data_IF_384978487267
#
_entry.id   IF_384978487267
#
_cell.length_a   1.000
_cell.length_b   1.000
_cell.length_c   1.000
_cell.angle_alpha   90.00
_cell.angle_beta   90.00
_cell.angle_gamma   90.00
#
_symmetry.space_group_name_H-M   'P 1'
#
loop_
_entity.id
_entity.type
_entity.pdbx_description
1 polymer ?
#
# COMPACT_ATOMS: atom_id res chain seq x y z
N UNK A 1 -11.97 -30.21 10.35
CA UNK A 1 -12.10 -31.28 8.61
C UNK A 1 -11.27 -30.45 7.84
N UNK A 2 -10.66 -30.98 7.31
CA UNK A 2 -9.83 -29.74 6.21
C UNK A 2 -10.69 -28.88 5.00
N UNK A 3 -10.73 -27.80 5.43
CA UNK A 3 -11.97 -27.85 3.57
C UNK A 3 -11.74 -28.34 1.92
N UNK A 4 -12.96 -29.16 1.56
CA UNK A 4 -12.64 -29.50 0.26
C UNK A 4 -13.18 -28.42 -0.93
N UNK A 5 -13.32 -27.60 -0.30
CA UNK A 5 -13.57 -26.26 -1.93
C UNK A 5 -12.22 -25.24 -1.66
N UNK A 6 -12.02 -25.32 -2.90
CA UNK A 6 -11.34 -23.89 -3.62
C UNK A 6 -12.36 -22.95 -4.39
N UNK A 7 -11.82 -21.90 -3.59
CA UNK A 7 -13.23 -20.66 -4.13
C UNK A 7 -12.21 -19.68 -4.94
N UNK A 8 -12.02 -19.61 -6.14
CA UNK A 8 -12.02 -18.29 -6.66
C UNK A 8 -12.93 -17.02 -6.70
N UNK A 9 -12.78 -16.09 -6.45
CA UNK A 9 -13.58 -14.57 -6.41
C UNK A 9 -13.15 -13.15 -6.94
N UNK A 10 -13.74 -12.97 -8.20
CA UNK A 10 -13.57 -11.40 -8.34
C UNK A 10 -14.34 -10.43 -8.38
N UNK A 11 -14.24 -9.79 -7.35
CA UNK A 11 -15.36 -8.52 -6.83
C UNK A 11 -14.57 -6.80 -7.55
N UNK A 12 -15.65 -6.96 -8.74
CA UNK A 12 -16.02 -5.50 -9.88
C UNK A 12 -16.58 -4.14 -9.17
N UNK A 13 -16.54 -3.21 -9.42
CA UNK A 13 -17.86 -2.28 -9.12
C UNK A 13 -18.78 -2.42 -9.19
N UNK A 14 -19.62 -3.17 -9.83
CA UNK A 14 -20.87 -3.92 -9.90
C UNK A 14 -21.74 -5.21 -9.96
N UNK A 15 -20.73 -5.67 -10.28
CA UNK A 15 -21.08 -7.43 -9.84
C UNK A 15 -19.61 -8.23 -8.86
N UNK A 16 -20.05 -9.09 -8.83
CA UNK A 16 -18.58 -10.03 -7.74
C UNK A 16 -19.38 -11.20 -8.62
N UNK A 17 -18.13 -12.22 -9.24
CA UNK A 17 -18.34 -13.21 -10.04
C UNK A 17 -17.66 -14.58 -9.09
N UNK A 18 -18.00 -15.58 -8.35
CA UNK A 18 -17.34 -16.78 -7.98
C UNK A 18 -17.71 -18.08 -9.08
N UNK A 19 -16.60 -18.65 -8.42
CA UNK A 19 -16.28 -19.90 -8.85
C UNK A 19 -15.70 -20.95 -7.65
N UNK A 20 -16.44 -21.68 -7.46
CA UNK A 20 -16.14 -23.18 -5.84
C UNK A 20 -15.63 -24.25 -7.11
N UNK A 21 -14.34 -25.13 -6.69
CA UNK A 21 -14.23 -26.41 -7.14
C UNK A 21 -14.06 -27.61 -5.98
N UNK A 22 -14.89 -28.40 -5.81
CA UNK A 22 -15.00 -29.38 -4.66
C UNK A 22 -13.49 -29.95 -4.81
N UNK A 23 -12.31 -30.36 -4.37
CA UNK A 23 -11.28 -31.19 -4.77
C UNK A 23 -11.37 -32.46 -4.99
N UNK A 24 -12.44 -32.87 -3.64
CA UNK A 24 -12.75 -34.58 -3.67
C UNK A 24 -13.20 -35.35 -4.90
N UNK A 25 -14.27 -34.42 -5.41
CA UNK A 25 -15.83 -34.59 -6.07
C UNK A 25 -15.46 -34.45 -7.26
N UNK A 26 -14.72 -33.07 -7.81
CA UNK A 26 -14.29 -32.31 -9.14
C UNK A 26 -15.82 -31.40 -9.15
N UNK A 27 -16.66 -31.58 -8.38
CA UNK A 27 -18.12 -30.47 -8.21
C UNK A 27 -17.60 -28.98 -8.74
N UNK A 28 -18.13 -28.36 -9.67
CA UNK A 28 -17.80 -26.96 -9.88
C UNK A 28 -19.53 -26.54 -9.31
N UNK A 29 -19.42 -24.87 -8.87
CA UNK A 29 -20.25 -24.22 -8.57
C UNK A 29 -19.97 -23.07 -8.97
N UNK A 30 -20.63 -21.86 -9.83
CA UNK A 30 -20.42 -20.43 -10.07
C UNK A 30 -21.70 -20.03 -9.91
N UNK A 31 -21.46 -18.66 -9.27
CA UNK A 31 -22.49 -17.65 -9.63
C UNK A 31 -21.85 -16.58 -9.80
N UNK A 32 -22.87 -15.36 -9.79
CA UNK A 32 -22.73 -13.80 -9.84
C UNK A 32 -23.85 -13.01 -9.25
N UNK A 33 -22.82 -12.30 -8.31
CA UNK A 33 -24.02 -11.33 -7.53
C UNK A 33 -23.38 -10.02 -7.67
N UNK A 34 -24.65 -9.16 -6.62
CA UNK A 34 -24.22 -7.82 -6.97
C UNK A 34 -23.18 -7.37 -5.74
N UNK A 35 -22.34 -6.88 -6.43
CA UNK A 35 -21.29 -6.42 -5.21
C UNK A 35 -21.78 -4.93 -4.66
N UNK A 36 -21.45 -5.30 -3.40
CA UNK A 36 -21.62 -4.00 -2.54
C UNK A 36 -20.36 -3.30 -2.10
N UNK A 37 -20.16 -2.27 -2.88
CA UNK A 37 -18.94 -1.55 -3.12
C UNK A 37 -18.58 -0.93 -1.51
N UNK A 38 -19.24 -0.69 -0.75
CA UNK A 38 -19.08 -0.09 1.09
C UNK A 38 -18.79 -1.46 1.60
N UNK A 39 -18.72 -2.72 1.33
CA UNK A 39 -18.61 -3.87 1.69
C UNK A 39 -18.44 -4.55 1.20
N UNK A 40 -16.51 -4.55 0.91
CA UNK A 40 -16.81 -6.30 0.07
C UNK A 40 -16.60 -7.57 0.68
N UNK A 41 -16.93 -7.48 1.72
CA UNK A 41 -16.84 -8.85 2.60
C UNK A 41 -18.46 -9.26 2.63
N UNK A 42 -19.04 -8.27 2.80
CA UNK A 42 -20.81 -8.62 2.65
C UNK A 42 -21.18 -9.42 0.75
N UNK A 43 -20.32 -8.48 -0.09
CA UNK A 43 -19.77 -8.93 -1.36
C UNK A 43 -19.67 -10.95 -1.39
N UNK A 44 -18.09 -11.06 -0.80
CA UNK A 44 -18.06 -12.78 -0.62
C UNK A 44 -18.91 -13.34 0.31
N UNK A 45 -19.55 -13.12 1.34
CA UNK A 45 -20.45 -13.77 1.76
C UNK A 45 -21.96 -13.99 1.07
N UNK A 46 -21.91 -13.11 0.30
CA UNK A 46 -23.52 -13.12 -0.79
C UNK A 46 -22.90 -14.40 -2.12
N UNK A 47 -21.76 -14.44 -2.11
CA UNK A 47 -21.20 -14.98 -3.37
C UNK A 47 -21.41 -16.58 -2.52
N UNK A 48 -20.53 -16.84 -1.49
CA UNK A 48 -20.72 -18.20 -1.23
C UNK A 48 -22.25 -18.62 -0.55
N UNK A 49 -23.00 -17.62 -0.18
CA UNK A 49 -24.67 -18.03 -0.28
C UNK A 49 -25.28 -18.65 -1.18
N UNK A 50 -24.81 -18.08 -2.61
CA UNK A 50 -25.49 -18.04 -4.22
C UNK A 50 -25.35 -19.43 -3.97
N UNK A 51 -23.53 -20.14 -4.15
CA UNK A 51 -23.40 -21.56 -4.41
C UNK A 51 -23.15 -22.46 -3.32
N UNK A 52 -23.82 -22.02 -1.96
CA UNK A 52 -24.38 -23.44 -1.20
C UNK A 52 -22.89 -23.82 -0.04
N UNK A 53 -21.61 -22.68 -0.64
CA UNK A 53 -20.78 -22.96 0.61
C UNK A 53 -20.48 -22.45 1.60
N UNK A 54 -19.90 -22.98 2.85
CA UNK A 54 -19.69 -22.16 3.98
C UNK A 54 -18.28 -21.98 4.04
N UNK A 55 -17.64 -20.69 4.73
CA UNK A 55 -16.00 -20.50 4.81
C UNK A 55 -15.67 -21.63 5.32
N UNK A 56 -16.03 -22.83 6.76
CA UNK A 56 -15.40 -23.71 7.10
C UNK A 56 -15.46 -24.66 6.33
N UNK A 57 -16.08 -24.69 4.85
CA UNK A 57 -15.96 -25.55 3.48
C UNK A 57 -14.47 -25.00 2.90
N UNK A 58 -13.63 -24.35 2.89
CA UNK A 58 -12.99 -23.70 2.32
C UNK A 58 -11.56 -24.00 2.40
N UNK A 59 -10.42 -24.19 1.57
CA UNK A 59 -9.24 -24.50 1.79
C UNK A 59 -8.26 -23.50 1.42
N UNK A 60 -8.63 -23.03 0.15
CA UNK A 60 -8.02 -21.83 -0.86
C UNK A 60 -8.95 -21.43 -1.41
N UNK A 61 -8.50 -19.82 -0.90
CA UNK A 61 -9.42 -18.59 -0.93
C UNK A 61 -8.46 -17.86 -2.05
N UNK A 62 -8.87 -17.94 -3.56
CA UNK A 62 -7.87 -16.91 -4.39
C UNK A 62 -8.77 -15.95 -4.83
N UNK A 63 -8.59 -14.15 -4.64
CA UNK A 63 -9.21 -13.50 -4.24
C UNK A 63 -8.95 -12.45 -5.52
N UNK A 64 -9.20 -11.88 -6.24
CA UNK A 64 -9.19 -11.16 -7.31
C UNK A 64 -9.77 -9.84 -6.87
N UNK A 65 -9.10 -8.54 -6.83
CA UNK A 65 -9.37 -7.16 -5.82
C UNK A 65 -8.94 -6.10 -7.03
N UNK A 66 -9.90 -5.11 -6.94
CA UNK A 66 -9.52 -3.55 -8.34
C UNK A 66 -9.61 -2.42 -6.94
N UNK A 67 -9.46 -3.19 -5.43
CA UNK A 67 -9.73 -2.09 -4.77
C UNK A 67 -8.94 -0.69 -4.68
N UNK A 68 -7.72 -1.31 -4.35
CA UNK A 68 -6.14 -0.46 -4.53
C UNK A 68 -6.49 0.12 -5.79
N UNK A 69 -6.88 0.27 -6.50
CA UNK A 69 -6.63 0.77 -8.40
C UNK A 69 -8.11 1.38 -7.98
N UNK A 70 -9.51 1.21 -7.41
CA UNK A 70 -10.17 2.10 -7.59
C UNK A 70 -9.88 3.40 -6.29
N UNK A 71 -9.59 3.19 -5.13
CA UNK A 71 -9.20 4.02 -4.10
C UNK A 71 -8.28 5.15 -5.10
N UNK A 72 -7.04 4.58 -5.71
CA UNK A 72 -6.14 5.64 -6.42
C UNK A 72 -6.90 6.66 -7.39
N UNK A 73 -7.59 5.82 -7.94
CA UNK A 73 -8.94 7.04 -9.31
C UNK A 73 -10.02 7.71 -8.58
N UNK A 74 -10.20 7.23 -7.56
CA UNK A 74 -11.14 7.90 -6.94
C UNK A 74 -10.73 9.00 -5.70
N UNK A 75 -9.48 8.88 -5.72
CA UNK A 75 -8.84 9.90 -4.97
C UNK A 75 -9.06 9.40 -3.01
N UNK A 76 -9.18 8.33 -2.56
CA UNK A 76 -9.93 7.66 -1.54
C UNK A 76 -8.81 7.26 -0.93
N UNK A 77 -7.65 7.91 -0.69
CA UNK A 77 -5.90 7.77 0.31
C UNK A 77 -5.99 8.35 1.16
N UNK A 78 -5.59 7.55 2.12
CA UNK A 78 -5.06 7.69 3.80
C UNK A 78 -4.18 9.15 3.86
N UNK A 79 -3.80 10.20 5.07
CA UNK A 79 -3.31 11.28 4.63
C UNK A 79 -2.15 10.43 4.94
N UNK A 80 -0.71 10.91 4.36
CA UNK A 80 0.50 10.80 4.39
C UNK A 80 1.37 11.60 4.93
N UNK A 81 2.74 11.47 5.86
CA UNK A 81 3.89 11.81 5.96
C UNK A 81 5.09 11.50 5.08
N UNK A 82 5.79 12.15 4.26
CA UNK A 82 6.83 11.77 3.68
C UNK A 82 7.81 12.20 5.07
N UNK A 83 8.81 11.20 4.85
CA UNK A 83 10.32 11.27 5.29
C UNK A 83 11.36 11.36 4.13
N UNK A 84 12.26 12.59 3.43
CA UNK A 84 13.07 12.33 2.71
C UNK A 84 14.43 12.55 3.02
N UNK A 85 15.70 12.76 3.02
CA UNK A 85 17.03 12.95 2.95
C UNK A 85 16.96 14.44 2.76
N UNK A 86 17.41 15.15 3.84
CA UNK A 86 17.84 16.81 3.61
C UNK A 86 18.09 17.32 2.27
N UNK A 87 16.94 18.46 1.94
CA UNK A 87 17.80 18.69 0.44
C UNK A 87 16.88 17.95 -0.19
N UNK A 88 15.69 16.78 -0.18
CA UNK A 88 15.26 16.03 -1.17
C UNK A 88 13.64 16.15 -0.90
N UNK A 89 13.12 16.69 0.21
CA UNK A 89 11.83 16.62 -0.04
C UNK A 89 10.65 17.27 -1.25
N UNK A 90 11.50 17.78 -1.91
CA UNK A 90 10.71 18.30 -2.82
C UNK A 90 10.36 18.07 -3.92
N UNK A 91 11.57 16.70 -3.95
CA UNK A 91 11.47 15.58 -5.56
C UNK A 91 10.41 15.59 -5.94
N UNK A 92 9.07 15.07 -5.22
CA UNK A 92 7.77 14.39 -5.47
C UNK A 92 6.85 16.05 -6.09
N UNK A 93 7.68 17.27 -5.53
CA UNK A 93 6.68 18.55 -6.38
C UNK A 93 7.47 18.32 -7.95
N UNK A 94 9.14 18.39 -7.78
CA UNK A 94 9.81 18.60 -9.27
C UNK A 94 9.88 17.54 -10.11
N UNK A 95 9.37 15.95 -9.91
CA UNK A 95 9.05 15.24 -10.40
C UNK A 95 9.95 15.03 -11.45
N UNK A 96 9.72 14.89 -12.88
CA UNK A 96 10.64 14.71 -13.62
C UNK A 96 11.23 15.52 -15.17
N UNK A 97 10.40 17.15 -14.06
CA UNK A 97 10.55 18.56 -14.86
C UNK A 97 10.72 18.15 -16.26
N UNK A 98 9.77 17.16 -16.53
CA UNK A 98 9.03 17.18 -18.62
C UNK A 98 8.22 17.91 -18.54
N UNK A 99 7.54 19.00 -19.26
CA UNK A 99 6.47 19.76 -19.75
C UNK A 99 5.74 19.09 -20.75
N UNK A 100 4.61 18.88 -20.54
CA UNK A 100 3.54 18.12 -21.72
C UNK A 100 3.70 19.28 -22.86
N UNK A 101 3.64 20.20 -23.18
CA UNK A 101 3.92 21.26 -24.10
C UNK A 101 5.08 22.37 -24.02
N UNK A 102 5.45 21.90 -25.14
CA UNK A 102 7.34 22.11 -24.93
C UNK A 102 6.81 23.90 -25.76
N UNK A 103 5.89 24.07 -26.61
CA UNK A 103 5.99 25.53 -27.18
C UNK A 103 4.62 26.53 -26.63
N UNK A 104 4.00 26.01 -25.95
CA UNK A 104 2.75 26.85 -25.69
C UNK A 104 3.40 27.87 -23.75
N UNK A 105 3.18 29.10 -24.16
CA UNK A 105 3.40 29.97 -22.77
C UNK A 105 2.18 29.98 -22.19
N UNK A 106 0.86 29.27 -22.05
CA UNK A 106 0.10 28.71 -21.00
C UNK A 106 0.38 27.18 -20.51
N UNK A 107 1.15 26.89 -19.60
CA UNK A 107 0.87 25.54 -19.60
C UNK A 107 0.18 24.59 -18.51
N UNK A 108 -0.21 23.80 -18.67
CA UNK A 108 -0.94 23.01 -18.20
C UNK A 108 -0.81 22.93 -16.51
N UNK A 109 -1.00 23.19 -15.10
CA UNK A 109 -0.60 23.22 -13.90
C UNK A 109 -0.40 21.70 -13.55
N UNK A 110 0.65 21.71 -13.03
CA UNK A 110 1.12 20.04 -12.79
C UNK A 110 -0.58 19.63 -11.59
N UNK A 111 -0.69 18.51 -11.57
CA UNK A 111 -1.25 18.11 -10.31
C UNK A 111 -0.50 18.10 -9.07
N UNK A 112 -1.16 18.29 -7.95
CA UNK A 112 -0.47 18.76 -6.80
C UNK A 112 -0.23 17.17 -6.37
N UNK A 113 1.19 17.40 -5.62
CA UNK A 113 1.84 15.95 -5.15
C UNK A 113 0.61 15.44 -3.68
N UNK A 114 0.73 14.04 -3.54
CA UNK A 114 -0.19 13.43 -2.42
C UNK A 114 0.33 14.08 -1.02
N UNK A 115 1.53 14.33 -1.41
CA UNK A 115 2.31 14.94 0.23
C UNK A 115 2.28 16.31 0.44
N UNK A 116 1.28 17.14 1.14
CA UNK A 116 1.76 18.49 0.64
C UNK A 116 2.83 19.09 1.82
N UNK A 117 3.22 20.02 1.67
CA UNK A 117 4.11 20.80 1.67
C UNK A 117 4.84 20.43 3.39
N UNK A 118 3.32 20.48 4.19
CA UNK A 118 3.51 20.60 5.81
C UNK A 118 3.78 19.49 5.95
N UNK A 119 3.72 18.19 5.52
CA UNK A 119 3.47 16.57 5.97
C UNK A 119 4.97 16.06 4.96
N UNK A 120 5.56 16.58 4.78
CA UNK A 120 6.89 16.71 4.36
C UNK A 120 8.16 16.83 5.16
N UNK A 121 8.78 16.08 5.27
CA UNK A 121 10.03 16.00 6.87
C UNK A 121 11.35 15.40 6.13
N UNK A 122 12.22 16.28 6.67
CA UNK A 122 13.84 15.91 6.08
C UNK A 122 14.39 14.92 7.69
N UNK A 123 15.12 14.10 7.25
CA UNK A 123 16.02 13.53 8.05
C UNK A 123 17.64 14.18 7.84
N UNK A 124 18.22 14.15 8.65
CA UNK A 124 19.84 14.92 8.22
C UNK A 124 20.71 13.69 8.80
N UNK A 125 20.77 12.96 7.29
CA UNK A 125 21.44 11.62 6.79
C UNK A 125 22.04 11.72 5.80
N UNK A 126 23.18 11.12 5.12
CA UNK A 126 23.20 10.99 3.87
C UNK A 126 23.99 9.60 3.43
N UNK A 127 23.15 8.98 2.24
CA UNK A 127 23.94 7.93 2.00
C UNK A 127 24.39 8.42 0.40
N UNK A 128 25.67 7.74 -0.04
CA UNK A 128 26.27 7.98 -1.36
C UNK A 128 25.86 6.96 -2.28
N UNK A 129 26.06 7.06 -3.46
CA UNK A 129 25.52 5.91 -4.55
C UNK A 129 26.18 4.95 -4.11
N UNK A 130 27.41 4.64 -3.82
CA UNK A 130 28.23 3.31 -3.51
C UNK A 130 27.79 2.55 -2.33
N UNK A 131 26.87 3.19 -1.19
CA UNK A 131 26.26 3.03 -0.44
C UNK A 131 27.21 3.10 0.93
N UNK A 132 28.20 4.14 0.28
CA UNK A 132 29.09 4.80 2.05
C UNK A 132 27.92 5.47 2.79
N UNK A 133 28.41 6.02 3.87
CA UNK A 133 27.82 6.92 4.60
C UNK A 133 27.97 8.14 4.61
N UNK A 134 28.21 9.10 3.69
CA UNK A 134 28.53 10.38 3.76
C UNK A 134 28.25 11.31 4.94
N UNK A 135 27.02 11.42 5.82
CA UNK A 135 26.64 11.86 6.92
C UNK A 135 25.69 10.56 7.32
N UNK A 136 26.16 10.65 8.45
CA UNK A 136 25.63 9.07 9.49
C UNK A 136 24.63 9.81 10.35
N UNK A 137 23.03 9.09 10.47
CA UNK A 137 22.20 9.24 11.13
C UNK A 137 22.04 8.78 12.36
N UNK A 138 21.99 10.12 13.24
CA UNK A 138 22.53 10.07 14.87
C UNK A 138 21.19 9.54 15.71
N UNK A 139 21.46 9.21 16.34
CA UNK A 139 19.86 8.73 17.70
C UNK A 139 19.33 10.06 18.02
N UNK A 140 19.71 11.17 18.02
CA UNK A 140 19.39 12.52 18.30
C UNK A 140 18.64 12.98 16.90
N UNK A 141 18.47 12.62 16.03
CA UNK A 141 17.86 12.72 14.59
C UNK A 141 16.80 12.60 14.59
N UNK A 142 16.92 10.99 14.66
CA UNK A 142 15.92 9.74 14.53
C UNK A 142 14.51 10.19 15.36
N UNK A 143 15.16 10.66 16.99
CA UNK A 143 14.12 10.89 18.11
C UNK A 143 13.33 12.14 17.50
N UNK A 144 14.10 13.43 16.73
CA UNK A 144 13.68 14.42 16.39
C UNK A 144 12.30 14.27 15.07
N UNK A 145 13.04 13.51 14.05
CA UNK A 145 12.07 12.83 13.39
C UNK A 145 10.83 12.48 13.53
N UNK A 146 11.01 11.19 14.61
CA UNK A 146 9.55 11.00 15.02
C UNK A 146 8.99 11.52 15.73
N UNK A 147 9.00 12.88 16.54
CA UNK A 147 8.87 13.85 17.39
C UNK A 147 7.96 14.55 16.52
N UNK A 148 8.91 14.96 15.28
CA UNK A 148 7.87 15.65 14.46
C UNK A 148 6.37 15.04 13.80
N UNK A 149 6.91 13.58 13.45
CA UNK A 149 5.76 12.65 13.06
C UNK A 149 4.39 12.36 13.66
N UNK A 150 4.99 12.42 14.99
CA UNK A 150 3.81 12.51 16.06
C UNK A 150 3.33 13.33 16.09
N UNK A 151 3.24 14.35 15.89
CA UNK A 151 3.01 15.72 16.05
C UNK A 151 2.08 15.99 14.75
N UNK A 152 2.48 15.69 13.50
CA UNK A 152 1.60 15.51 12.57
C UNK A 152 0.40 14.35 12.59
N UNK A 153 -0.06 13.66 13.39
CA UNK A 153 -0.85 13.11 13.89
C UNK A 153 -1.48 12.49 12.60
N UNK A 154 -0.65 11.60 12.17
CA UNK A 154 -0.65 11.16 10.65
C UNK A 154 -0.94 9.59 10.36
N UNK A 155 -1.80 8.30 10.29
CA UNK A 155 -1.53 6.92 10.87
C UNK A 155 -0.50 6.47 9.83
N UNK A 156 -0.35 7.14 8.60
CA UNK A 156 1.01 6.55 7.89
C UNK A 156 1.67 7.34 7.33
N UNK A 157 3.37 6.72 7.09
CA UNK A 157 4.27 7.35 7.03
C UNK A 157 5.27 6.56 5.64
N UNK A 158 5.49 7.15 4.97
CA UNK A 158 6.49 6.95 3.57
C UNK A 158 7.85 7.39 3.71
N UNK A 159 8.83 6.49 3.97
CA UNK A 159 10.19 6.86 4.16
C UNK A 159 10.66 6.49 2.84
N UNK A 160 11.35 7.19 1.99
CA UNK A 160 11.98 7.55 0.82
C UNK A 160 13.75 8.02 1.11
N UNK A 161 14.63 7.37 1.80
CA UNK A 161 16.20 8.37 1.66
C UNK A 161 16.92 8.19 0.52
N UNK A 162 18.08 8.73 0.23
CA UNK A 162 18.79 8.58 -0.89
C UNK A 162 19.44 7.58 -0.72
N UNK A 163 19.46 6.84 -1.94
CA UNK A 163 20.47 5.34 -2.29
C UNK A 163 19.97 4.25 -1.28
N UNK A 164 19.21 4.45 -0.53
CA UNK A 164 18.79 3.43 0.32
C UNK A 164 18.34 2.28 -0.13
N UNK A 165 18.28 2.28 -1.45
CA UNK A 165 18.32 0.68 -2.33
C UNK A 165 19.54 0.01 -2.67
N UNK A 166 20.78 0.90 -2.59
CA UNK A 166 22.29 0.22 -1.90
C UNK A 166 22.63 -0.07 -0.53
N UNK A 167 22.14 1.26 0.34
CA UNK A 167 22.48 0.86 1.98
C UNK A 167 21.22 1.17 2.51
N UNK A 168 20.54 0.13 2.76
CA UNK A 168 19.31 0.97 4.17
C UNK A 168 19.29 1.08 4.89
N UNK A 169 20.32 0.85 5.82
CA UNK A 169 20.93 1.17 6.92
C UNK A 169 19.94 2.40 7.58
N UNK A 170 20.30 3.38 7.18
CA UNK A 170 19.07 4.69 7.87
C UNK A 170 17.58 4.77 7.77
N UNK A 171 17.45 3.96 7.19
CA UNK A 171 15.53 3.66 6.72
C UNK A 171 15.34 3.19 7.19
N UNK A 172 16.18 1.93 7.73
CA UNK A 172 15.28 0.30 8.91
C UNK A 172 15.53 1.42 10.41
N UNK A 173 16.58 1.76 10.38
CA UNK A 173 16.67 2.54 11.90
C UNK A 173 15.78 3.31 11.99
N UNK A 174 15.28 4.28 10.79
CA UNK A 174 14.20 5.10 11.27
C UNK A 174 13.02 4.66 11.23
N UNK A 175 12.55 3.28 10.18
CA UNK A 175 11.38 2.48 10.35
C UNK A 175 11.50 2.09 11.76
N UNK A 176 12.29 1.13 12.24
CA UNK A 176 12.07 0.69 13.34
C UNK A 176 11.58 1.50 14.96
N UNK A 177 12.35 2.85 14.53
CA UNK A 177 12.12 4.03 15.43
C UNK A 177 10.43 4.22 15.28
N UNK A 178 9.95 4.08 14.36
CA UNK A 178 8.72 4.68 13.64
C UNK A 178 7.48 3.84 13.83
N UNK A 179 7.93 2.62 14.01
CA UNK A 179 6.63 1.69 14.32
C UNK A 179 6.24 1.39 15.86
N UNK A 180 6.44 2.40 16.78
CA UNK A 180 6.46 2.29 17.86
C UNK A 180 5.42 4.07 18.10
N UNK A 181 5.31 4.90 16.91
CA UNK A 181 4.71 6.07 17.00
C UNK A 181 3.48 5.73 15.72
N UNK A 182 3.95 5.38 14.79
CA UNK A 182 2.56 5.05 13.78
C UNK A 182 2.09 3.55 13.45
N UNK A 183 1.19 4.06 13.19
CA UNK A 183 0.55 2.60 12.54
C UNK A 183 1.09 2.18 11.50
N UNK A 184 0.94 2.65 10.72
CA UNK A 184 1.82 2.28 9.31
C UNK A 184 2.85 2.71 8.24
N UNK A 185 3.88 1.88 8.32
CA UNK A 185 5.48 2.83 7.70
C UNK A 185 5.92 1.79 6.78
N UNK A 186 5.82 2.52 5.66
CA UNK A 186 6.21 2.14 4.41
C UNK A 186 7.88 2.43 4.17
N UNK A 187 8.58 1.49 3.32
CA UNK A 187 9.92 1.99 3.79
C UNK A 187 10.50 1.46 2.26
N UNK A 188 10.43 2.59 1.32
CA UNK A 188 10.99 3.03 -0.01
C UNK A 188 12.12 1.41 -0.67
N UNK A 189 13.12 1.42 0.46
CA UNK A 189 13.91 0.08 0.16
C UNK A 189 13.37 -1.33 -0.28
N UNK A 190 11.96 -1.37 0.45
CA UNK A 190 11.38 -2.67 0.16
C UNK A 190 10.22 -2.62 -0.79
N UNK A 191 9.64 -1.09 -0.95
CA UNK A 191 8.88 -0.96 -1.98
C UNK A 191 9.09 -1.06 -3.54
N UNK A 192 10.22 -0.38 -3.69
CA UNK A 192 10.78 -0.30 -4.83
C UNK A 192 12.44 -0.06 -4.78
N UNK A 193 13.51 -1.12 -4.67
CA UNK A 193 14.48 -1.33 -4.71
C UNK A 193 15.51 -0.83 -5.78
N UNK A 194 14.81 0.35 -6.42
CA UNK A 194 15.65 0.94 -7.71
C UNK A 194 16.02 1.98 -7.47
N UNK A 195 17.06 2.53 -8.23
CA UNK A 195 17.40 4.29 -8.57
C UNK A 195 16.52 4.91 -8.97
N UNK A 196 15.89 6.13 -8.84
CA UNK A 196 14.93 7.07 -9.55
C UNK A 196 14.00 7.45 -8.06
N UNK A 197 14.42 8.84 -7.91
CA UNK A 197 14.28 8.97 -6.69
C UNK A 197 12.43 9.59 -6.98
N UNK A 198 12.18 9.83 -7.60
CA UNK A 198 11.17 10.44 -8.06
C UNK A 198 10.02 9.44 -7.85
N UNK A 199 10.04 8.27 -8.94
CA UNK A 199 9.22 6.92 -8.81
C UNK A 199 9.00 6.18 -7.76
N UNK A 200 10.12 5.91 -7.37
CA UNK A 200 10.75 5.45 -6.05
C UNK A 200 9.53 5.99 -4.60
N UNK A 201 9.69 7.49 -4.44
CA UNK A 201 9.00 7.75 -3.23
C UNK A 201 7.59 7.83 -3.66
N UNK A 202 7.07 8.26 -4.76
CA UNK A 202 6.09 8.46 -4.91
C UNK A 202 5.38 6.72 -5.13
N UNK A 203 5.78 5.86 -5.01
CA UNK A 203 5.25 4.27 -4.85
C UNK A 203 5.25 3.77 -3.89
N UNK A 204 6.08 4.64 -2.90
CA UNK A 204 6.27 4.44 -1.63
C UNK A 204 4.98 5.56 -0.59
N UNK A 205 4.63 6.58 -1.63
CA UNK A 205 3.74 6.96 -0.73
C UNK A 205 2.59 6.89 -0.99
N UNK A 206 2.55 5.64 -2.11
CA UNK A 206 0.68 5.45 -2.81
C UNK A 206 0.86 4.16 -1.79
N UNK A 207 1.97 3.62 -1.80
CA UNK A 207 1.57 2.09 -1.09
C UNK A 207 1.41 2.31 0.56
N UNK A 208 2.14 3.31 1.44
CA UNK A 208 1.37 3.30 2.34
C UNK A 208 -0.10 4.11 2.54
N UNK A 209 -0.43 5.26 1.72
CA UNK A 209 -1.88 6.09 1.55
C UNK A 209 -2.64 4.64 1.30
N UNK A 210 -2.23 3.30 0.57
CA UNK A 210 -3.32 2.33 0.43
C UNK A 210 -3.34 1.70 1.93
N UNK A 211 -2.06 1.68 2.25
CA UNK A 211 -2.27 0.48 4.25
C UNK A 211 -3.15 0.50 4.68
N UNK A 212 -4.11 2.00 5.16
CA UNK A 212 -4.91 1.82 6.13
C UNK A 212 -6.01 1.14 5.81
N UNK A 213 -6.48 1.27 4.59
CA UNK A 213 -7.66 1.13 4.01
C UNK A 213 -7.43 -0.90 3.81
N UNK A 214 -6.17 -1.50 2.95
CA UNK A 214 -6.06 -2.66 2.45
C UNK A 214 -5.92 -3.23 3.84
N UNK A 215 -4.99 -2.90 4.80
CA UNK A 215 -4.93 -3.55 6.15
C UNK A 215 -6.54 -3.98 6.44
N UNK A 216 -7.29 -2.85 6.98
CA UNK A 216 -8.60 -3.15 7.57
C UNK A 216 -9.63 -4.08 6.47
N UNK A 217 -9.14 -3.85 5.48
CA UNK A 217 -9.64 -5.12 4.56
C UNK A 217 -9.41 -6.40 4.77
N UNK A 218 -7.95 -7.10 4.73
CA UNK A 218 -7.47 -8.30 5.05
C UNK A 218 -7.93 -8.93 6.33
N UNK A 219 -7.93 -8.22 7.27
CA UNK A 219 -8.25 -7.95 8.81
C UNK A 219 -9.78 -9.35 8.88
N UNK A 220 -10.24 -8.39 7.89
CA UNK A 220 -11.75 -8.93 7.86
C UNK A 220 -12.23 -9.77 7.13
N UNK A 221 -11.25 -10.41 5.77
CA UNK A 221 -11.21 -10.91 5.20
C UNK A 221 -10.24 -12.59 6.17
N UNK A 222 -9.36 -12.01 6.86
CA UNK A 222 -9.08 -13.23 7.38
C UNK A 222 -9.89 -13.77 8.90
N UNK A 223 -10.52 -13.08 9.19
CA UNK A 223 -11.30 -13.23 10.28
C UNK A 223 -12.56 -14.04 10.05
N UNK A 224 -13.34 -13.50 8.88
CA UNK A 224 -14.25 -14.40 8.06
C UNK A 224 -13.91 -15.74 7.42
N UNK A 225 -12.67 -15.75 6.76
CA UNK A 225 -12.13 -16.94 6.48
C UNK A 225 -11.60 -17.74 7.66
N UNK A 226 -11.37 -17.68 8.68
CA UNK A 226 -10.59 -18.26 9.79
C UNK A 226 -9.39 -18.56 9.35
N UNK A 227 -9.15 -19.38 10.52
CA UNK A 227 -7.44 -20.15 10.26
C UNK A 227 -6.99 -21.20 9.99
N UNK A 228 -8.22 -21.94 8.97
CA UNK A 228 -7.70 -22.92 7.87
C UNK A 228 -7.76 -23.02 6.69
N UNK A 229 -8.12 -21.53 6.17
CA UNK A 229 -8.61 -21.13 4.66
C UNK A 229 -7.08 -20.25 4.08
N UNK A 230 -6.13 -21.13 3.03
CA UNK A 230 -5.20 -20.22 3.02
C UNK A 230 -5.45 -18.93 2.33
N UNK A 231 -5.61 -17.96 2.10
CA UNK A 231 -5.95 -17.07 1.22
C UNK A 231 -4.65 -16.41 0.38
N UNK A 232 -5.34 -16.42 -0.73
CA UNK A 232 -4.28 -15.67 -2.24
C UNK A 232 -5.20 -14.83 -2.83
N UNK A 233 -4.32 -13.42 -2.39
CA UNK A 233 -4.66 -12.16 -3.00
C UNK A 233 -3.94 -12.27 -4.82
N UNK A 234 -5.19 -11.32 -5.90
CA UNK A 234 -4.69 -11.56 -7.20
C UNK A 234 -4.82 -9.47 -7.42
N UNK A 235 -4.26 -9.12 -8.11
CA UNK A 235 -4.52 -7.37 -8.52
C UNK A 235 -4.06 -7.54 -9.74
#
# INVERSE_FOLDING_TARGET
MSGTWKVGIDIGGTFTDVIAINAAGGEVRTAKVQSQTSDPIASIVSAYNAIDVCWDGVSDLMHGTTMATNAIVEGNLAPVALIATEGFRDTIEIGRQNRRELYHLDVTPKLPPLVPEQRRVEAGERIGPEGQILKPLCEDEVNRVAGVIDDLNVEAVALALQHCYVNADHEKMLGDRLTGTVKYVALSHEMSPEPREFERTNTTILNAALMPLTAGYLDKLQAGAGDTTNIHLFH
#
